data_IF_381195148840
#
_entry.id   IF_381195148840
#
_cell.length_a   1.000
_cell.length_b   1.000
_cell.length_c   1.000
_cell.angle_alpha   90.00
_cell.angle_beta   90.00
_cell.angle_gamma   90.00
#
_symmetry.space_group_name_H-M   'P 1'
#
loop_
_entity.id
_entity.type
_entity.pdbx_description
1 polymer ?
#
# COMPACT_ATOMS: atom_id res chain seq x y z
N UNK A 1 9.40 -11.93 4.12
CA UNK A 1 8.77 -10.38 3.83
C UNK A 1 9.23 -9.84 2.39
N UNK A 2 10.44 -10.36 2.11
CA UNK A 2 10.91 -9.92 0.66
C UNK A 2 9.47 -9.72 -0.30
N UNK A 3 9.30 -10.87 -0.80
CA UNK A 3 7.87 -11.77 -1.77
C UNK A 3 6.92 -10.33 -1.90
N UNK A 4 6.59 -9.83 -0.79
CA UNK A 4 5.50 -8.87 -0.74
C UNK A 4 5.73 -7.64 -1.86
N UNK A 5 7.37 -7.40 -1.30
CA UNK A 5 7.97 -6.11 -2.12
C UNK A 5 8.00 -6.64 -3.57
N UNK A 6 8.63 -7.75 -4.03
CA UNK A 6 8.70 -7.91 -5.09
C UNK A 6 7.34 -8.52 -5.91
N UNK A 7 6.35 -8.55 -5.19
CA UNK A 7 5.01 -8.24 -5.84
C UNK A 7 4.87 -7.41 -5.96
N UNK A 8 4.65 -5.83 -5.37
CA UNK A 8 4.95 -4.66 -5.62
C UNK A 8 5.60 -4.60 -7.08
N UNK A 9 6.86 -4.59 -6.57
CA UNK A 9 7.63 -4.32 -8.46
C UNK A 9 6.97 -4.94 -9.67
N UNK A 10 6.90 -6.30 -9.16
CA UNK A 10 5.82 -7.09 -10.06
C UNK A 10 5.23 -6.16 -11.05
N UNK A 11 3.99 -5.95 -10.22
CA UNK A 11 2.96 -4.88 -10.37
C UNK A 11 3.13 -3.56 -10.94
N UNK A 12 4.76 -2.61 -11.03
CA UNK A 12 4.59 -1.74 -10.95
C UNK A 12 5.33 -1.72 -12.33
N UNK A 13 6.29 -2.77 -12.48
CA UNK A 13 6.29 -2.93 -14.08
C UNK A 13 5.74 -3.52 -15.03
N UNK A 14 4.55 -4.28 -15.06
CA UNK A 14 4.06 -4.69 -15.39
C UNK A 14 2.92 -3.68 -15.60
N UNK A 15 2.36 -2.40 -15.24
CA UNK A 15 1.91 -1.36 -15.30
C UNK A 15 2.46 -0.23 -15.96
N UNK A 16 3.59 -0.49 -15.82
CA UNK A 16 4.59 0.32 -16.38
C UNK A 16 5.03 -0.23 -17.85
N UNK A 17 4.50 -1.08 -18.21
CA UNK A 17 4.70 -2.28 -19.75
C UNK A 17 3.64 -2.10 -20.42
N UNK A 18 2.28 -1.97 -19.56
CA UNK A 18 0.96 -1.37 -20.32
C UNK A 18 1.05 0.02 -20.83
N UNK A 19 1.47 0.72 -19.89
CA UNK A 19 1.08 2.78 -20.63
C UNK A 19 2.09 2.34 -21.50
N UNK A 20 3.41 1.94 -21.42
CA UNK A 20 4.69 1.97 -23.19
C UNK A 20 3.84 0.89 -23.68
N UNK A 21 3.15 0.18 -23.83
CA UNK A 21 2.48 -0.57 -25.36
C UNK A 21 1.29 -0.33 -26.01
N UNK A 22 0.51 0.09 -24.38
CA UNK A 22 -0.71 1.34 -24.76
C UNK A 22 -0.67 2.64 -25.42
N UNK A 23 0.87 3.20 -25.04
CA UNK A 23 0.76 4.74 -25.07
C UNK A 23 -0.40 5.08 -24.16
N UNK A 24 -1.03 4.66 -23.35
CA UNK A 24 -2.00 5.20 -22.15
C UNK A 24 -1.16 5.20 -21.16
N UNK A 25 -0.55 6.49 -20.75
CA UNK A 25 -0.14 6.63 -18.93
C UNK A 25 -1.16 6.64 -18.47
N UNK A 26 -2.16 7.14 -18.84
CA UNK A 26 -3.16 7.55 -17.49
C UNK A 26 -3.32 6.34 -16.80
N UNK A 27 -4.47 5.54 -17.91
CA UNK A 27 -4.44 3.83 -17.62
C UNK A 27 -3.28 3.13 -16.10
N UNK A 28 -1.80 3.14 -16.65
CA UNK A 28 -0.76 2.82 -16.12
C UNK A 28 -0.98 3.81 -14.47
N UNK A 29 -1.43 5.17 -14.28
CA UNK A 29 -0.95 5.90 -13.35
C UNK A 29 -2.29 5.26 -12.18
N UNK A 30 -3.59 5.02 -13.13
CA UNK A 30 -4.64 4.37 -12.20
C UNK A 30 -4.36 3.18 -11.56
N UNK A 31 -3.87 2.26 -11.78
CA UNK A 31 -3.89 1.16 -12.08
C UNK A 31 -2.34 1.39 -10.37
N UNK A 32 -1.21 1.91 -10.60
CA UNK A 32 -0.41 2.17 -9.83
C UNK A 32 -0.79 3.33 -8.42
N UNK A 33 -1.60 3.82 -8.70
CA UNK A 33 -1.98 4.40 -8.05
C UNK A 33 -2.96 3.88 -6.74
N UNK A 34 -3.94 3.04 -7.52
CA UNK A 34 -4.87 1.60 -6.60
C UNK A 34 -3.73 0.86 -5.34
N UNK A 35 -2.68 0.67 -6.51
CA UNK A 35 -1.77 -0.43 -5.97
C UNK A 35 -1.20 0.37 -5.02
N UNK A 36 -0.63 1.29 -4.42
CA UNK A 36 -0.01 2.13 -3.74
C UNK A 36 -1.15 2.18 -2.66
N UNK A 37 -1.72 3.22 -3.01
CA UNK A 37 -2.86 3.59 -1.79
C UNK A 37 -3.89 2.54 -1.37
N UNK A 38 -4.34 1.88 -2.04
CA UNK A 38 -4.76 0.84 -1.55
C UNK A 38 -4.48 -0.04 -0.53
N UNK A 39 -3.75 -0.60 -0.72
CA UNK A 39 -2.71 -1.12 0.70
C UNK A 39 -2.53 -0.47 1.87
N UNK A 40 -2.29 0.66 1.45
CA UNK A 40 -1.79 2.52 2.81
C UNK A 40 -3.23 2.35 3.74
N UNK A 41 -4.06 2.74 2.43
CA UNK A 41 -5.64 2.72 3.37
C UNK A 41 -5.81 1.78 4.16
N UNK A 42 -5.67 0.37 3.57
CA UNK A 42 -6.29 -0.85 4.36
C UNK A 42 -4.88 -0.63 5.76
N UNK A 43 -3.79 -0.46 5.08
CA UNK A 43 -3.20 -1.01 6.51
C UNK A 43 -3.40 0.34 7.46
N UNK A 44 -3.61 1.70 7.34
CA UNK A 44 -4.17 2.52 7.97
C UNK A 44 -5.43 2.38 8.55
N UNK A 45 -6.33 1.42 8.47
CA UNK A 45 -7.66 1.11 8.72
C UNK A 45 -7.40 0.44 9.91
N UNK A 46 -6.01 -0.66 9.61
CA UNK A 46 -6.15 -1.43 10.43
C UNK A 46 -4.92 -1.24 11.93
N UNK A 47 -4.17 0.07 11.43
CA UNK A 47 -3.76 0.85 12.47
C UNK A 47 -4.40 1.44 13.66
N UNK A 48 -5.60 1.63 13.06
CA UNK A 48 -6.49 2.50 14.06
C UNK A 48 -6.32 4.16 13.44
N UNK A 49 -5.56 4.40 12.30
CA UNK A 49 -5.58 6.06 12.30
C UNK A 49 -6.69 6.67 11.84
N UNK A 50 -7.91 6.02 12.07
CA UNK A 50 -9.23 6.90 11.38
C UNK A 50 -9.98 6.66 12.52
N UNK A 51 -9.34 6.27 13.87
CA UNK A 51 -10.20 6.46 15.03
C UNK A 51 -9.58 7.16 16.07
N UNK A 52 -10.48 7.94 17.16
CA UNK A 52 -10.07 8.49 18.22
C UNK A 52 -8.96 7.54 19.17
N UNK A 53 -7.83 8.64 19.61
CA UNK A 53 -6.82 7.81 20.29
C UNK A 53 -7.09 7.23 21.34
N UNK A 54 -8.32 7.48 22.10
CA UNK A 54 -9.14 6.76 23.68
C UNK A 54 -9.53 5.51 22.99
N UNK A 55 -10.16 5.40 22.05
CA UNK A 55 -10.87 3.73 21.00
C UNK A 55 -9.57 3.52 21.33
N UNK A 56 -8.45 3.44 20.34
CA UNK A 56 -7.34 2.99 19.88
C UNK A 56 -6.67 2.58 21.39
N UNK A 57 -6.59 3.44 22.55
CA UNK A 57 -5.69 2.87 23.63
C UNK A 57 -6.64 1.40 24.12
N UNK A 58 -8.30 1.93 23.98
CA UNK A 58 -9.28 1.01 24.79
C UNK A 58 -9.10 -0.48 23.82
N UNK A 59 -8.65 -0.17 22.31
CA UNK A 59 -8.56 -1.78 21.44
C UNK A 59 -7.24 -2.20 22.20
N UNK A 60 -5.88 -1.38 22.21
CA UNK A 60 -5.24 -2.22 22.29
C UNK A 60 -4.33 -2.93 23.40
N UNK A 61 -5.65 -2.86 24.71
CA UNK A 61 -5.50 -3.19 25.97
C UNK A 61 -6.36 -4.58 26.05
N UNK A 62 -7.81 -4.55 25.08
CA UNK A 62 -8.72 -5.77 24.52
C UNK A 62 -7.56 -6.71 23.62
N UNK A 63 -7.11 -6.10 22.74
CA UNK A 63 -6.49 -7.30 21.63
C UNK A 63 -5.36 -7.90 22.61
N UNK A 64 -5.87 -9.11 22.18
CA UNK A 64 -4.47 -10.36 22.81
C UNK A 64 -3.16 -9.95 21.82
N UNK A 65 -2.05 -10.43 22.35
CA UNK A 65 -0.63 -10.51 22.02
C UNK A 65 -0.51 -10.98 20.43
N UNK A 66 -1.50 -12.40 20.39
CA UNK A 66 -0.87 -12.95 19.51
C UNK A 66 -2.14 -12.73 18.28
N UNK A 67 -2.80 -11.70 18.21
CA UNK A 67 -3.94 -10.92 17.38
C UNK A 67 -3.14 -9.49 16.73
N UNK A 68 -2.27 -9.38 17.40
CA UNK A 68 -1.51 -8.24 17.60
C UNK A 68 -0.54 -8.12 16.55
N UNK A 69 0.13 -9.55 16.79
CA UNK A 69 1.78 -9.97 16.19
C UNK A 69 1.01 -9.91 14.82
N UNK A 70 -0.23 -10.85 14.49
CA UNK A 70 -1.15 -11.50 13.37
C UNK A 70 -1.15 -9.83 12.71
N UNK A 71 -1.93 -9.08 13.33
CA UNK A 71 -2.20 -7.62 12.47
C UNK A 71 -1.30 -6.73 12.07
N UNK A 72 -0.31 -6.57 12.96
CA UNK A 72 0.92 -6.04 12.54
C UNK A 72 1.72 -6.65 11.04
N UNK A 73 1.85 -7.83 11.07
CA UNK A 73 2.38 -9.05 10.33
C UNK A 73 1.35 -8.49 9.04
N UNK A 74 0.34 -8.78 8.75
CA UNK A 74 -0.41 -8.30 7.80
C UNK A 74 -0.25 -6.67 7.44
N UNK A 75 0.00 -5.39 8.28
CA UNK A 75 -0.24 -4.17 8.21
C UNK A 75 1.79 -4.31 7.36
N UNK A 76 2.33 -5.07 7.76
CA UNK A 76 3.88 -4.91 7.13
C UNK A 76 3.69 -5.41 5.83
N UNK A 77 2.65 -6.54 5.27
CA UNK A 77 3.16 -7.13 4.02
C UNK A 77 2.12 -6.03 3.21
N UNK A 78 1.16 -5.22 3.63
CA UNK A 78 0.38 -4.41 2.98
C UNK A 78 1.00 -3.60 2.94
N UNK A 79 2.07 -2.62 3.45
CA UNK A 79 2.63 -1.84 3.10
C UNK A 79 3.96 -1.91 2.12
N UNK A 80 4.61 -3.22 2.45
CA UNK A 80 5.75 -3.99 1.41
C UNK A 80 5.16 -3.79 0.24
N UNK A 81 3.81 -3.97 -0.38
CA UNK A 81 3.18 -4.24 -1.67
C UNK A 81 2.67 -3.13 -1.83
N UNK A 82 2.28 -1.68 -1.29
CA UNK A 82 2.42 -0.60 -1.65
C UNK A 82 3.34 0.63 -1.97
N UNK A 83 4.45 -0.16 -1.49
CA UNK A 83 6.07 0.60 -1.35
C UNK A 83 6.26 1.07 -2.61
N UNK A 84 6.79 0.24 -3.79
CA UNK A 84 7.33 0.53 -5.34
C UNK A 84 6.20 1.25 -5.68
N UNK A 85 5.04 1.13 -5.70
CA UNK A 85 3.84 1.48 -6.06
C UNK A 85 3.61 2.86 -5.82
N UNK A 86 4.02 3.30 -4.48
CA UNK A 86 4.09 4.48 -4.33
C UNK A 86 4.82 5.58 -4.73
N UNK A 87 6.22 4.66 -4.70
CA UNK A 87 7.59 5.85 -4.74
C UNK A 87 7.09 5.63 -6.22
N UNK A 88 6.45 4.80 -7.41
CA UNK A 88 6.83 5.05 -8.85
C UNK A 88 5.62 5.99 -8.80
N UNK A 89 4.21 6.36 -8.14
CA UNK A 89 3.55 7.25 -8.14
C UNK A 89 3.86 8.96 -8.11
N UNK A 90 4.99 8.63 -6.97
CA UNK A 90 5.21 9.95 -6.65
C UNK A 90 6.44 10.41 -8.38
N UNK A 91 6.89 9.67 -8.67
CA UNK A 91 7.84 9.48 -9.82
C UNK A 91 7.11 10.19 -11.00
N UNK A 92 5.40 9.24 -11.14
CA UNK A 92 4.80 10.08 -12.37
C UNK A 92 4.07 11.26 -11.83
N UNK A 93 3.68 11.69 -10.47
CA UNK A 93 3.36 12.76 -10.58
C UNK A 93 3.97 14.04 -10.41
N UNK A 94 5.74 13.75 -10.11
CA UNK A 94 6.53 14.95 -10.91
C UNK A 94 7.04 14.85 -12.23
N UNK A 95 6.81 14.31 -12.42
CA UNK A 95 7.62 13.72 -14.38
C UNK A 95 6.18 14.61 -14.95
N UNK A 96 5.30 14.70 -14.31
CA UNK A 96 3.53 14.70 -15.20
C UNK A 96 3.34 16.60 -15.09
N UNK A 97 3.80 17.12 -14.06
CA UNK A 97 4.05 18.83 -13.45
C UNK A 97 5.11 19.00 -14.17
#
# INVERSE_FOLDING_TARGET
MFKYFGIGLVVTAVASLIGYLTNNWELSLIIIAIAGLGPLFMAGFMTGAFVSGDRNRANYHTESQKDRIAKNQSMKKLLLLGAPNLAFLIILVILAL
#
